data_IF_133552711174
#
_entry.id   IF_133552711174
#
_cell.length_a   1.000
_cell.length_b   1.000
_cell.length_c   1.000
_cell.angle_alpha   90.00
_cell.angle_beta   90.00
_cell.angle_gamma   90.00
#
_symmetry.space_group_name_H-M   'P 1'
#
loop_
_entity.id
_entity.type
_entity.pdbx_description
1 polymer ?
#
# COMPACT_ATOMS: atom_id res chain seq x y z
N UNK A 1 -22.95 19.58 49.81
CA UNK A 1 -21.35 19.28 49.06
C UNK A 1 -21.34 18.17 48.15
N UNK A 2 -21.29 18.97 46.93
CA UNK A 2 -21.40 17.56 45.87
C UNK A 2 -21.17 18.20 44.53
N UNK A 3 -20.07 18.82 43.67
CA UNK A 3 -19.80 19.10 42.50
C UNK A 3 -19.79 18.05 41.90
N UNK A 4 -20.16 18.11 40.56
CA UNK A 4 -20.13 17.59 39.35
C UNK A 4 -19.20 18.16 38.78
N UNK A 5 -17.78 18.06 38.64
CA UNK A 5 -16.48 18.27 37.49
C UNK A 5 -17.09 17.84 35.99
N UNK A 6 -17.20 18.41 35.31
CA UNK A 6 -17.49 18.45 33.95
C UNK A 6 -16.25 17.97 33.20
N UNK A 7 -15.79 16.47 33.17
CA UNK A 7 -14.63 16.53 31.96
C UNK A 7 -14.49 17.25 30.85
N UNK A 8 -13.89 18.26 30.29
CA UNK A 8 -13.90 19.03 29.20
C UNK A 8 -12.97 17.81 28.33
N UNK A 9 -13.65 18.05 26.76
CA UNK A 9 -13.46 17.01 25.88
C UNK A 9 -12.45 17.48 25.27
N UNK A 10 -11.21 16.73 24.60
CA UNK A 10 -10.14 17.26 24.32
C UNK A 10 -10.49 16.57 22.74
N UNK A 11 -10.35 17.90 22.31
CA UNK A 11 -10.37 17.90 20.62
C UNK A 11 -9.27 17.49 20.09
N UNK A 12 -9.77 16.60 19.79
CA UNK A 12 -8.86 16.00 18.15
C UNK A 12 -8.13 17.01 17.78
N UNK A 13 -6.93 17.02 17.92
CA UNK A 13 -6.12 17.95 17.12
C UNK A 13 -6.38 16.87 15.63
N UNK A 14 -6.62 18.31 14.52
CA UNK A 14 -6.22 17.97 12.72
C UNK A 14 -4.29 17.84 12.91
N UNK A 15 -4.39 16.62 12.56
CA UNK A 15 -3.01 16.52 11.88
C UNK A 15 -3.24 17.20 10.26
N UNK A 16 -2.69 18.13 10.05
CA UNK A 16 -2.05 18.91 9.50
C UNK A 16 -0.93 18.82 8.88
N UNK A 17 -1.36 17.78 7.72
CA UNK A 17 0.14 17.22 6.62
C UNK A 17 -0.46 16.00 6.13
N UNK A 18 -1.63 15.21 5.71
CA UNK A 18 -2.03 14.62 5.14
C UNK A 18 -2.46 15.45 4.03
N UNK A 19 -1.61 15.07 2.71
CA UNK A 19 -2.71 15.22 1.34
C UNK A 19 -3.37 14.58 0.95
N UNK A 20 -4.96 14.31 0.92
CA UNK A 20 -5.91 13.46 0.64
C UNK A 20 -5.81 13.12 -0.51
N UNK A 21 -5.98 11.91 -0.93
CA UNK A 21 -6.09 11.31 -2.01
C UNK A 21 -6.95 12.01 -3.39
N UNK A 22 -6.34 12.01 -4.72
CA UNK A 22 -6.83 12.56 -5.41
C UNK A 22 -8.30 12.01 -5.64
N UNK A 23 -9.05 12.80 -6.12
CA UNK A 23 -10.47 12.31 -6.79
C UNK A 23 -10.55 11.46 -7.96
N UNK A 24 -11.39 10.27 -7.48
CA UNK A 24 -11.23 8.98 -8.62
C UNK A 24 -10.13 7.92 -7.74
N UNK A 25 -9.59 8.38 -7.21
CA UNK A 25 -8.32 7.54 -6.27
C UNK A 25 -8.86 6.07 -5.78
N UNK A 26 -9.27 5.00 -5.84
CA UNK A 26 -9.15 3.79 -5.12
C UNK A 26 -8.57 2.79 -5.16
N UNK A 27 -7.60 2.39 -4.01
CA UNK A 27 -7.41 1.37 -3.92
C UNK A 27 -8.01 -0.08 -4.26
N UNK A 28 -7.82 -1.16 -5.05
CA UNK A 28 -9.07 -2.05 -5.57
C UNK A 28 -8.10 -3.51 -5.50
N UNK A 29 -8.31 -4.46 -4.52
CA UNK A 29 -8.11 -5.82 -4.29
C UNK A 29 -7.85 -6.63 -5.11
N UNK A 30 -7.24 -7.46 -5.50
CA UNK A 30 -6.72 -8.63 -6.62
C UNK A 30 -8.45 -9.04 -6.57
N UNK A 31 -8.65 -9.90 -7.20
CA UNK A 31 -9.51 -11.32 -7.04
C UNK A 31 -9.27 -12.25 -6.17
N UNK A 32 -10.02 -12.63 -5.78
CA UNK A 32 -9.74 -13.51 -4.58
C UNK A 32 -8.91 -13.28 -3.12
N UNK A 33 -8.82 -12.04 -2.93
CA UNK A 33 -8.46 -11.13 -1.75
C UNK A 33 -9.51 -10.76 -0.88
N UNK A 34 -9.08 -10.42 0.22
CA UNK A 34 -9.96 -9.35 0.90
C UNK A 34 -10.00 -7.97 0.52
N UNK A 35 -11.49 -7.84 0.61
CA UNK A 35 -11.83 -6.23 0.69
C UNK A 35 -11.37 -5.33 1.01
N UNK A 36 -11.05 -3.84 1.43
CA UNK A 36 -10.52 -3.11 2.03
C UNK A 36 -11.45 -3.14 3.30
N UNK A 37 -12.73 -3.15 3.24
CA UNK A 37 -13.65 -3.15 4.32
C UNK A 37 -13.76 -4.08 5.46
N UNK A 38 -13.26 -5.48 4.55
CA UNK A 38 -13.17 -6.70 5.55
C UNK A 38 -11.85 -6.47 6.16
N UNK A 39 -10.76 -5.50 6.25
CA UNK A 39 -9.71 -5.24 6.57
C UNK A 39 -9.58 -4.24 7.83
N UNK A 40 -10.86 -3.77 7.67
CA UNK A 40 -11.08 -1.89 8.26
C UNK A 40 -10.30 -1.11 7.78
N UNK A 41 -9.98 -1.43 6.09
CA UNK A 41 -9.04 -0.31 5.83
C UNK A 41 -9.88 1.06 4.77
N UNK A 42 -9.53 1.45 4.76
CA UNK A 42 -10.01 2.58 3.61
C UNK A 42 -8.59 2.83 2.57
N UNK A 43 -8.76 3.47 1.19
CA UNK A 43 -8.12 3.92 -0.17
C UNK A 43 -7.30 5.23 0.82
N UNK A 44 -7.82 5.79 1.20
CA UNK A 44 -7.55 7.33 1.80
C UNK A 44 -6.78 6.67 3.00
N UNK A 45 -6.79 6.04 3.64
CA UNK A 45 -6.18 5.56 4.75
C UNK A 45 -4.65 5.07 4.14
N UNK A 46 -4.40 4.10 2.89
CA UNK A 46 -3.73 3.46 2.58
C UNK A 46 -2.74 4.56 1.54
N UNK A 47 -3.69 5.47 1.11
CA UNK A 47 -2.99 6.72 0.50
C UNK A 47 -2.21 7.50 0.99
N UNK A 48 -2.25 8.00 2.57
CA UNK A 48 -2.26 8.49 3.94
C UNK A 48 -0.80 7.90 4.24
N UNK A 49 -0.98 6.78 4.13
CA UNK A 49 0.12 5.83 4.70
C UNK A 49 1.38 5.52 3.94
N UNK A 50 1.13 5.22 2.82
CA UNK A 50 1.92 5.71 1.80
C UNK A 50 2.39 6.68 1.42
N UNK A 51 2.63 7.96 1.83
CA UNK A 51 2.50 9.39 1.95
C UNK A 51 3.64 9.41 2.54
N UNK A 52 3.57 8.96 4.27
CA UNK A 52 4.15 9.28 5.33
C UNK A 52 5.67 7.89 4.87
N UNK A 53 5.41 6.84 4.85
CA UNK A 53 6.54 6.23 4.11
C UNK A 53 7.38 6.32 2.97
N UNK A 54 6.84 7.24 2.50
CA UNK A 54 7.54 7.88 0.94
C UNK A 54 8.48 8.68 1.68
N UNK A 55 8.01 9.67 2.53
CA UNK A 55 9.07 10.60 3.30
C UNK A 55 9.72 10.41 3.74
N UNK A 56 9.10 9.49 4.86
CA UNK A 56 10.45 8.71 5.75
C UNK A 56 11.80 7.95 4.68
N UNK A 57 11.36 6.96 4.15
CA UNK A 57 12.57 7.00 3.07
C UNK A 57 13.31 7.69 2.48
N UNK A 58 12.64 9.20 1.90
CA UNK A 58 13.55 9.74 1.02
C UNK A 58 14.66 10.71 2.37
N UNK A 59 13.74 11.10 3.54
CA UNK A 59 14.51 11.13 4.62
C UNK A 59 15.98 10.44 5.30
N UNK A 60 15.73 9.24 5.29
CA UNK A 60 16.81 8.49 5.34
C UNK A 60 17.70 8.27 4.42
N UNK A 61 17.59 8.40 3.31
CA UNK A 61 18.33 8.57 1.95
C UNK A 61 19.17 9.62 2.27
N UNK A 62 19.18 10.47 2.83
CA UNK A 62 19.72 11.79 2.62
C UNK A 62 21.16 11.41 4.17
N UNK A 63 21.44 10.10 4.57
CA UNK A 63 21.82 10.01 5.74
C UNK A 63 22.80 8.45 5.51
N UNK A 64 22.44 7.77 4.11
CA UNK A 64 23.40 6.93 3.33
C UNK A 64 24.21 7.31 2.52
N UNK A 65 25.39 7.82 3.23
CA UNK A 65 26.38 8.50 2.18
C UNK A 65 27.51 7.72 2.04
N UNK A 66 27.63 6.53 3.09
CA UNK A 66 28.58 5.41 2.80
C UNK A 66 28.64 4.32 2.41
N UNK A 67 27.04 3.63 1.95
CA UNK A 67 27.17 2.02 1.24
C UNK A 67 27.11 2.47 -0.27
N UNK A 68 27.96 1.48 -1.12
CA UNK A 68 27.89 1.72 -2.68
C UNK A 68 26.73 0.55 -2.59
N UNK A 69 25.70 1.51 -3.90
CA UNK A 69 24.72 -0.07 -4.38
C UNK A 69 25.01 -0.84 -5.07
N UNK A 70 25.18 -2.35 -4.77
CA UNK A 70 25.73 -3.11 -5.39
C UNK A 70 24.89 -3.79 -6.84
N UNK A 71 23.63 -3.61 -6.39
CA UNK A 71 23.40 -4.02 -7.54
C UNK A 71 22.03 -2.74 -8.45
N UNK A 72 21.74 -2.37 -9.72
CA UNK A 72 21.62 -1.81 -10.57
C UNK A 72 19.58 -2.16 -10.90
N UNK A 73 18.68 -1.95 -9.86
CA UNK A 73 17.37 -2.59 -10.31
C UNK A 73 17.36 -2.14 -12.17
N UNK A 74 17.11 -3.03 -12.95
CA UNK A 74 16.84 -3.17 -14.35
C UNK A 74 15.34 -2.72 -14.17
N UNK A 75 14.71 -1.07 -14.66
CA UNK A 75 13.57 -1.08 -14.60
C UNK A 75 13.28 -1.17 -15.97
N UNK A 76 12.07 -1.66 -16.37
CA UNK A 76 11.74 -1.71 -17.80
C UNK A 76 11.77 0.06 -18.96
N UNK A 77 12.25 0.85 -17.74
CA UNK A 77 12.60 1.98 -18.49
C UNK A 77 10.93 3.27 -18.42
N UNK A 78 9.88 2.51 -17.94
CA UNK A 78 8.67 3.21 -17.84
C UNK A 78 8.39 3.53 -16.20
N UNK A 79 7.97 5.33 -16.12
CA UNK A 79 7.70 5.64 -15.24
C UNK A 79 6.41 5.16 -14.57
N UNK A 80 6.99 4.94 -13.37
CA UNK A 80 5.44 4.61 -12.67
C UNK A 80 5.04 5.61 -11.07
N UNK A 81 4.06 5.86 -11.07
CA UNK A 81 3.48 6.59 -9.85
C UNK A 81 3.46 5.95 -8.59
N UNK A 82 4.68 6.22 -8.11
CA UNK A 82 5.30 5.82 -7.20
C UNK A 82 4.34 5.70 -5.67
N UNK A 83 3.58 6.93 -5.39
CA UNK A 83 2.88 7.08 -4.38
C UNK A 83 1.27 6.03 -4.42
N UNK A 84 1.11 6.10 -5.84
CA UNK A 84 0.11 4.99 -6.11
C UNK A 84 0.65 3.45 -6.22
N UNK A 85 1.65 2.94 -6.13
CA UNK A 85 2.64 2.39 -5.81
C UNK A 85 2.68 1.65 -4.49
N UNK A 86 2.87 2.22 -3.87
CA UNK A 86 3.07 2.53 -2.42
C UNK A 86 1.37 2.23 -1.72
N UNK A 87 0.55 2.91 -2.24
CA UNK A 87 -0.83 2.69 -1.63
C UNK A 87 -1.26 1.07 -1.60
N UNK A 88 -0.58 0.18 -2.89
CA UNK A 88 -0.89 -0.90 -2.72
C UNK A 88 -0.02 -1.80 -2.37
N UNK A 89 0.79 -1.33 -2.04
CA UNK A 89 2.56 -1.87 -0.70
C UNK A 89 1.72 -1.82 0.27
N UNK A 90 0.67 -1.08 0.56
CA UNK A 90 0.50 -0.90 2.43
C UNK A 90 -0.67 -1.48 2.44
N UNK A 91 -1.81 -2.05 1.37
CA UNK A 91 -2.93 -3.11 1.19
C UNK A 91 -2.13 -4.72 1.26
N UNK A 92 -1.41 -4.16 0.52
CA UNK A 92 -0.45 -6.10 0.53
C UNK A 92 0.29 -6.28 1.90
N UNK A 93 0.67 -5.19 2.59
CA UNK A 93 1.13 -5.00 4.13
C UNK A 93 0.18 -5.48 5.30
N UNK A 94 -1.01 -4.91 4.84
CA UNK A 94 -2.07 -5.62 5.85
C UNK A 94 -2.54 -6.83 5.73
N UNK A 95 -2.49 -7.40 4.29
CA UNK A 95 -2.98 -9.26 4.44
C UNK A 95 -2.31 -9.89 5.16
N UNK A 96 -0.87 -9.31 5.65
CA UNK A 96 -0.15 -9.93 6.13
C UNK A 96 0.08 -11.47 5.77
N UNK A 97 -0.10 -12.62 7.04
CA UNK A 97 -0.21 -14.19 6.72
C UNK A 97 -2.21 -14.36 5.75
N UNK A 98 -2.08 -13.66 5.28
CA UNK A 98 -3.11 -14.06 3.97
C UNK A 98 -3.02 -15.02 2.91
N UNK A 99 -3.34 -16.19 2.71
CA UNK A 99 -2.89 -16.87 1.80
C UNK A 99 -3.71 -16.25 0.57
N UNK A 100 -2.77 -16.42 -0.63
CA UNK A 100 -2.83 -15.95 -2.01
C UNK A 100 -3.24 -17.09 -2.77
N UNK A 101 -3.85 -17.04 -3.83
CA UNK A 101 -3.64 -18.13 -4.81
C UNK A 101 -3.51 -17.01 -5.83
N UNK A 102 -2.37 -17.95 -6.76
CA UNK A 102 -1.48 -17.53 -8.01
C UNK A 102 -1.67 -18.15 -8.81
N UNK A 103 -2.73 -18.21 -10.44
CA UNK A 103 -2.65 -19.30 -11.27
C UNK A 103 -1.68 -19.06 -12.08
N UNK A 104 -1.22 -20.13 -13.28
CA UNK A 104 -0.07 -20.32 -14.04
C UNK A 104 -0.17 -19.03 -15.10
N UNK A 105 -1.26 -18.13 -14.69
CA UNK A 105 -1.48 -17.19 -15.55
C UNK A 105 -0.85 -16.12 -14.98
N UNK A 106 -0.71 -15.59 -13.51
CA UNK A 106 -0.70 -15.12 -12.78
C UNK A 106 -1.07 -14.43 -12.04
N UNK A 107 -1.53 -13.35 -11.11
CA UNK A 107 -2.52 -13.22 -10.46
C UNK A 107 -2.22 -11.54 -10.09
N UNK A 108 -3.03 -10.86 -10.15
CA UNK A 108 -3.57 -9.48 -9.92
C UNK A 108 -3.74 -9.17 -8.28
N UNK A 109 -2.68 -9.10 -7.35
CA UNK A 109 -2.93 -8.92 -6.38
C UNK A 109 -3.27 -7.47 -6.27
N UNK A 110 -3.18 -6.54 -6.30
CA UNK A 110 -4.23 -5.38 -5.95
C UNK A 110 -3.78 -4.14 -7.45
N UNK A 111 -4.39 -3.20 -7.83
CA UNK A 111 -4.46 -2.13 -8.40
C UNK A 111 -5.16 -0.89 -8.21
N UNK A 112 -4.68 0.48 -8.70
CA UNK A 112 -5.41 1.60 -8.33
C UNK A 112 -6.35 2.03 -9.55
N UNK A 113 -7.02 2.88 -9.30
CA UNK A 113 -8.30 3.61 -10.17
C UNK A 113 -8.02 4.74 -9.92
N UNK A 114 -8.21 5.45 -10.81
CA UNK A 114 -7.96 7.45 -10.77
C UNK A 114 -8.04 7.63 -12.55
N UNK A 115 -8.06 9.09 -13.13
CA UNK A 115 -7.81 9.54 -14.26
C UNK A 115 -6.76 9.19 -15.15
N UNK A 116 -5.19 9.55 -14.42
CA UNK A 116 -4.09 8.50 -15.12
C UNK A 116 -3.05 7.74 -14.28
N UNK A 117 -2.19 7.66 -14.57
CA UNK A 117 -1.17 6.83 -13.55
C UNK A 117 -1.30 5.61 -12.90
N UNK A 118 -2.50 4.75 -13.33
CA UNK A 118 -2.93 3.87 -12.40
C UNK A 118 -1.70 2.52 -12.75
N UNK A 119 -1.40 2.07 -11.54
CA UNK A 119 -0.59 0.90 -11.14
C UNK A 119 -1.36 -0.08 -10.73
N UNK A 120 -0.47 -1.26 -11.47
CA UNK A 120 -1.13 -2.87 -10.60
C UNK A 120 0.13 -3.73 -10.01
N UNK A 121 -0.04 -4.25 -9.17
CA UNK A 121 1.07 -5.87 -8.79
C UNK A 121 0.20 -6.44 -9.04
N UNK A 122 0.95 -7.57 -9.65
CA UNK A 122 1.06 -8.66 -10.15
C UNK A 122 2.07 -9.89 -9.45
N UNK A 123 1.51 -10.80 -9.26
CA UNK A 123 2.50 -12.25 -9.06
C UNK A 123 2.37 -13.29 -9.64
N UNK A 124 3.35 -13.67 -10.34
CA UNK A 124 3.70 -15.03 -11.75
C UNK A 124 4.55 -16.00 -10.82
N UNK A 125 4.47 -17.21 -11.07
CA UNK A 125 5.28 -18.33 -10.91
C UNK A 125 6.27 -18.45 -11.94
N UNK A 126 6.22 -17.21 -12.40
CA UNK A 126 7.52 -17.27 -13.65
C UNK A 126 7.30 -19.05 -14.37
N UNK A 127 6.34 -19.39 -14.46
CA UNK A 127 5.91 -20.78 -15.08
C UNK A 127 6.61 -22.14 -14.37
N UNK A 128 6.88 -21.63 -13.06
CA UNK A 128 7.78 -23.10 -12.29
C UNK A 128 6.24 -23.19 -11.73
N UNK A 129 5.76 -24.75 -12.24
CA UNK A 129 5.13 -25.35 -11.82
C UNK A 129 3.51 -24.78 -12.87
N UNK A 130 2.89 -25.86 -13.67
CA UNK A 130 2.19 -25.84 -14.63
C UNK A 130 0.20 -25.94 -13.38
N UNK A 131 0.22 -25.11 -12.74
CA UNK A 131 -0.39 -25.54 -11.73
C UNK A 131 -0.81 -23.87 -10.82
N UNK A 132 -1.78 -23.90 -10.42
CA UNK A 132 -2.15 -22.76 -8.67
C UNK A 132 -0.65 -23.10 -7.75
N UNK A 133 -0.08 -22.10 -7.79
CA UNK A 133 0.43 -22.03 -6.43
C UNK A 133 -0.20 -21.06 -5.21
N UNK A 134 -0.38 -21.82 -4.08
CA UNK A 134 -1.26 -21.22 -2.73
C UNK A 134 0.03 -20.87 -1.41
N UNK A 135 0.29 -20.06 -0.92
CA UNK A 135 1.41 -19.10 0.14
C UNK A 135 0.47 -20.59 1.23
N UNK A 136 0.88 -21.54 1.83
CA UNK A 136 0.70 -22.43 3.01
C UNK A 136 1.44 -22.33 4.29
N UNK A 137 0.75 -22.41 5.06
CA UNK A 137 1.49 -21.70 6.58
C UNK A 137 1.68 -23.50 7.17
#
# INVERSE_FOLDING_TARGET
>A
MGGAVALSQASAGGVTGALAPPAGFAVVPGEGLPSLESLNLTSAELYHRAQVRFDLQHASSAHESSLERRYEPQCDGKGINIQRAYSCFEYLLALGNTPCVVTSAGARFCHTTDASGNVAWWGETNGIGGGTTQSTW
#
